data_IF_233243214354
#
_entry.id   IF_233243214354
#
_cell.length_a   1.000
_cell.length_b   1.000
_cell.length_c   1.000
_cell.angle_alpha   90.00
_cell.angle_beta   90.00
_cell.angle_gamma   90.00
#
_symmetry.space_group_name_H-M   'P 1'
#
loop_
_entity.id
_entity.type
_entity.pdbx_description
1 polymer ?
#
# COMPACT_ATOMS: atom_id res chain seq x y z
N UNK A 1 9.36 -23.75 43.35
CA UNK A 1 8.43 -23.67 42.23
C UNK A 1 8.31 -22.44 41.26
N UNK A 2 9.62 -22.05 41.66
CA UNK A 2 9.67 -20.10 40.79
C UNK A 2 9.89 -20.53 39.16
N UNK A 3 10.96 -20.95 38.91
CA UNK A 3 11.90 -21.02 37.80
C UNK A 3 11.47 -20.91 36.64
N UNK A 4 10.54 -21.96 36.15
CA UNK A 4 9.64 -21.42 34.95
C UNK A 4 9.17 -20.56 34.24
N UNK A 5 8.28 -19.41 35.45
CA UNK A 5 7.93 -18.13 34.83
C UNK A 5 9.03 -17.44 34.51
N UNK A 6 10.10 -16.76 35.17
CA UNK A 6 11.10 -15.81 34.80
C UNK A 6 11.59 -16.32 33.47
N UNK A 7 12.19 -17.94 33.26
CA UNK A 7 12.40 -17.70 31.93
C UNK A 7 11.91 -17.71 31.07
N UNK A 8 10.49 -18.16 31.05
CA UNK A 8 9.44 -18.03 30.22
C UNK A 8 8.60 -16.61 29.27
N UNK A 9 8.84 -15.58 30.65
CA UNK A 9 9.10 -14.10 30.32
C UNK A 9 10.37 -13.46 29.72
N UNK A 10 11.26 -13.99 29.96
CA UNK A 10 12.43 -13.83 29.46
C UNK A 10 12.72 -14.03 27.93
N UNK A 11 12.04 -15.36 27.37
CA UNK A 11 11.83 -15.51 25.91
C UNK A 11 11.02 -14.97 25.72
N UNK A 12 10.21 -14.50 26.07
CA UNK A 12 9.09 -14.14 25.57
C UNK A 12 9.12 -12.58 24.82
N UNK A 13 9.82 -11.51 26.31
CA UNK A 13 10.74 -10.50 25.54
C UNK A 13 11.58 -10.61 24.55
N UNK A 14 12.42 -11.53 24.91
CA UNK A 14 13.61 -11.53 23.54
C UNK A 14 12.55 -11.51 22.22
N UNK A 15 11.66 -11.96 22.25
CA UNK A 15 10.70 -12.79 20.96
C UNK A 15 10.41 -11.12 20.56
N UNK A 16 9.48 -10.51 21.43
CA UNK A 16 8.66 -9.01 21.19
C UNK A 16 9.93 -8.35 20.55
N UNK A 17 10.80 -8.27 21.04
CA UNK A 17 11.86 -6.75 20.97
C UNK A 17 12.87 -7.55 19.40
N UNK A 18 12.34 -9.30 19.41
CA UNK A 18 12.80 -9.29 17.77
C UNK A 18 12.32 -8.92 16.86
N UNK A 19 10.77 -9.34 17.25
CA UNK A 19 9.44 -9.36 16.23
C UNK A 19 9.54 -7.47 15.78
N UNK A 20 9.93 -6.57 16.71
CA UNK A 20 9.72 -4.88 16.45
C UNK A 20 10.88 -4.61 15.53
N UNK A 21 12.17 -5.01 16.27
CA UNK A 21 13.62 -4.82 15.52
C UNK A 21 13.90 -5.02 14.07
N UNK A 22 12.88 -6.39 13.95
CA UNK A 22 12.48 -6.72 12.05
C UNK A 22 11.22 -6.44 11.50
N UNK A 23 10.96 -5.27 12.08
CA UNK A 23 9.58 -5.13 11.78
C UNK A 23 8.94 -4.20 10.10
N UNK A 24 8.66 -4.96 8.98
CA UNK A 24 9.44 -4.66 7.76
C UNK A 24 7.95 -3.55 7.49
N UNK A 25 8.79 -2.47 6.81
CA UNK A 25 8.35 -1.00 6.83
C UNK A 25 6.63 -1.22 6.24
N UNK A 26 6.83 -1.89 5.33
CA UNK A 26 5.19 -2.28 4.64
C UNK A 26 3.89 -2.51 5.16
N UNK A 27 4.00 -2.89 6.44
CA UNK A 27 3.32 -3.85 7.31
C UNK A 27 2.14 -2.80 7.70
N UNK A 28 2.25 -1.42 7.23
CA UNK A 28 1.20 -0.67 7.44
C UNK A 28 0.28 -0.93 6.27
N UNK A 29 0.31 -1.45 5.01
CA UNK A 29 -0.68 -2.14 3.74
C UNK A 29 -1.78 -2.74 4.43
N UNK A 30 -1.08 -3.73 5.93
CA UNK A 30 -2.35 -4.01 6.31
C UNK A 30 -3.40 -3.32 6.82
N UNK A 31 -3.50 -2.08 6.94
CA UNK A 31 -4.03 -0.78 7.58
C UNK A 31 -4.61 0.03 6.35
N UNK A 32 -4.01 0.11 5.51
CA UNK A 32 -4.67 0.24 3.79
C UNK A 32 -5.64 -0.64 3.57
N UNK A 33 -5.03 -1.55 3.21
CA UNK A 33 -6.03 -2.71 3.03
C UNK A 33 -7.37 -2.76 3.55
N UNK A 34 -7.27 -3.31 4.56
CA UNK A 34 -8.27 -3.55 5.50
C UNK A 34 -9.19 -2.54 5.57
N UNK A 35 -8.21 -0.93 6.01
CA UNK A 35 -9.50 0.33 5.72
C UNK A 35 -9.97 0.34 3.94
N UNK A 36 -9.46 0.40 3.27
CA UNK A 36 -10.48 0.19 1.85
C UNK A 36 -11.39 -0.62 1.52
N UNK A 37 -11.12 -2.04 2.63
CA UNK A 37 -12.17 -2.98 2.41
C UNK A 37 -13.23 -2.56 3.00
N UNK A 38 -13.08 -2.11 4.34
CA UNK A 38 -14.12 -1.46 5.01
C UNK A 38 -14.87 -0.36 4.75
N UNK A 39 -14.26 0.44 3.63
CA UNK A 39 -14.83 1.67 2.25
C UNK A 39 -15.94 0.98 1.49
N UNK A 40 -15.30 -0.18 0.86
CA UNK A 40 -16.09 -0.25 0.06
C UNK A 40 -17.12 -1.69 0.94
N UNK A 41 -17.06 -1.69 1.39
CA UNK A 41 -17.96 -2.58 2.30
C UNK A 41 -18.93 -1.90 2.99
N UNK A 42 -18.87 -0.60 3.40
CA UNK A 42 -19.64 0.73 3.69
C UNK A 42 -20.65 1.10 2.83
N UNK A 43 -19.74 1.38 1.17
CA UNK A 43 -20.32 2.06 0.07
C UNK A 43 -21.22 0.58 0.03
N UNK A 44 -21.33 -0.69 -0.60
CA UNK A 44 -21.72 -1.90 -0.93
C UNK A 44 -22.06 -2.89 -0.65
N UNK A 45 -21.53 -3.38 0.41
CA UNK A 45 -21.79 -4.49 1.47
C UNK A 45 -22.56 -4.43 2.77
N UNK A 46 -22.32 -4.87 3.93
CA UNK A 46 -23.03 -5.38 4.60
C UNK A 46 -22.44 -4.37 6.16
N UNK A 47 -23.51 -3.04 6.95
CA UNK A 47 -22.82 -2.79 7.77
C UNK A 47 -21.61 -3.05 8.92
N UNK A 48 -22.16 -4.19 9.52
CA UNK A 48 -21.09 -5.56 10.57
C UNK A 48 -19.95 -5.57 9.68
N UNK A 49 -19.70 -5.86 8.85
CA UNK A 49 -18.85 -6.01 8.21
C UNK A 49 -17.30 -4.89 7.87
N UNK A 50 -18.15 -3.56 7.44
CA UNK A 50 -17.63 -2.19 7.36
C UNK A 50 -16.92 -1.39 8.83
N UNK A 51 -17.94 -2.04 9.85
CA UNK A 51 -17.41 -1.97 11.04
C UNK A 51 -16.71 -2.78 11.88
N UNK A 52 -16.49 -4.01 11.65
CA UNK A 52 -15.41 -4.88 12.14
C UNK A 52 -14.12 -4.29 11.48
N UNK A 53 -14.01 -4.44 10.20
CA UNK A 53 -12.77 -4.09 9.25
C UNK A 53 -12.07 -2.61 9.83
N UNK A 54 -13.41 -1.32 10.27
CA UNK A 54 -12.52 -0.05 10.28
C UNK A 54 -12.09 -0.63 11.86
N UNK A 55 -12.46 -1.17 12.95
CA UNK A 55 -12.22 -1.23 14.04
C UNK A 55 -10.48 -2.46 13.82
N UNK A 56 -10.56 -2.74 12.93
CA UNK A 56 -9.61 -4.00 12.66
C UNK A 56 -8.48 -3.37 12.50
N UNK A 57 -8.59 -2.12 11.39
CA UNK A 57 -8.05 -1.52 10.48
C UNK A 57 -6.86 -0.50 11.58
N UNK A 58 -7.95 -0.01 12.96
CA UNK A 58 -8.00 1.15 13.95
C UNK A 58 -7.06 0.40 14.46
N UNK A 59 -7.26 -0.18 14.81
CA UNK A 59 -6.60 -1.41 16.11
C UNK A 59 -4.73 -1.69 15.36
N UNK A 60 -4.81 -1.93 14.28
CA UNK A 60 -3.78 -2.43 13.72
C UNK A 60 -2.94 -0.99 13.50
N UNK A 61 -3.36 0.25 12.85
CA UNK A 61 -2.63 1.77 12.92
C UNK A 61 -2.03 1.85 14.34
N UNK A 62 -2.61 1.90 15.60
CA UNK A 62 -2.55 1.84 16.81
C UNK A 62 -1.16 0.97 17.28
N UNK A 63 -1.12 -0.25 16.83
CA UNK A 63 -0.19 -1.27 17.53
C UNK A 63 1.22 -1.50 16.58
N UNK A 64 0.60 -1.18 15.00
CA UNK A 64 2.20 -0.75 14.14
C UNK A 64 2.54 0.80 14.65
N UNK A 65 1.88 1.77 14.95
CA UNK A 65 2.57 2.84 14.85
C UNK A 65 3.81 2.88 16.70
N UNK A 66 2.89 2.07 17.61
CA UNK A 66 3.50 1.96 18.93
C UNK A 66 4.70 1.41 18.44
N UNK A 67 4.88 0.45 17.89
CA UNK A 67 5.65 -0.61 16.97
C UNK A 67 7.04 0.43 16.71
N UNK A 68 6.43 1.07 15.80
CA UNK A 68 7.40 1.84 14.88
C UNK A 68 8.62 3.43 15.70
N UNK A 69 7.38 3.64 16.87
CA UNK A 69 7.86 4.12 17.94
C UNK A 69 9.16 3.94 18.67
N UNK A 70 8.58 2.72 18.79
CA UNK A 70 10.05 1.54 19.83
C UNK A 70 11.04 1.51 18.60
N UNK A 71 10.43 1.03 17.51
CA UNK A 71 11.87 0.64 16.76
C UNK A 71 12.52 1.99 16.52
N UNK A 72 11.88 3.14 15.94
CA UNK A 72 12.98 4.30 15.77
C UNK A 72 13.48 4.83 17.16
N UNK A 73 13.52 4.84 18.35
CA UNK A 73 13.58 4.63 19.75
C UNK A 73 14.87 4.24 19.88
N UNK A 74 14.84 2.66 19.74
CA UNK A 74 15.77 1.97 20.40
C UNK A 74 16.38 1.19 18.81
N UNK A 75 16.08 0.55 17.89
CA UNK A 75 16.79 -0.02 17.04
C UNK A 75 16.71 0.87 15.74
N UNK A 76 17.67 2.14 16.15
CA UNK A 76 17.86 2.95 14.92
C UNK A 76 18.74 2.58 13.80
N UNK A 77 19.63 1.36 14.36
CA UNK A 77 20.56 1.10 12.86
C UNK A 77 19.66 0.27 11.79
N UNK A 78 18.49 -0.86 12.35
CA UNK A 78 17.62 -1.22 11.90
C UNK A 78 16.93 -0.52 10.79
N UNK A 79 16.62 0.47 11.03
CA UNK A 79 15.48 1.75 10.61
C UNK A 79 16.56 2.39 8.99
N UNK A 80 18.08 2.41 9.43
CA UNK A 80 18.74 3.06 8.56
C UNK A 80 18.83 1.85 7.50
N UNK A 81 19.09 0.84 7.77
CA UNK A 81 19.36 -0.39 6.87
C UNK A 81 18.49 -0.20 6.06
N UNK A 82 16.77 -0.30 6.57
CA UNK A 82 15.92 -0.11 5.66
C UNK A 82 15.67 0.79 4.93
N UNK A 83 16.22 2.13 4.82
CA UNK A 83 15.96 3.72 4.47
C UNK A 83 17.13 3.34 3.13
N UNK A 84 17.99 2.66 3.45
CA UNK A 84 19.57 2.66 2.58
C UNK A 84 18.76 1.54 1.98
N UNK A 85 18.06 0.79 1.86
CA UNK A 85 17.85 -0.89 0.74
C UNK A 85 16.96 -0.25 -0.11
N UNK A 86 17.15 0.33 -1.55
CA UNK A 86 15.88 0.47 -2.36
C UNK A 86 14.30 -0.60 -2.53
N UNK A 87 14.87 -2.06 -2.38
CA UNK A 87 14.08 -2.52 -2.17
C UNK A 87 13.08 -2.81 -1.48
N UNK A 88 13.16 -1.60 -0.14
CA UNK A 88 12.39 -1.98 1.29
C UNK A 88 12.06 -0.39 1.65
N UNK A 89 12.89 0.74 1.19
CA UNK A 89 12.56 1.69 1.73
C UNK A 89 11.08 2.60 1.16
N UNK A 90 10.18 1.87 0.22
CA UNK A 90 9.27 2.61 -0.38
C UNK A 90 7.92 2.43 0.38
N UNK A 91 8.37 1.21 1.24
CA UNK A 91 7.14 0.27 1.99
C UNK A 91 7.02 1.44 3.49
N UNK A 92 7.68 2.30 3.88
CA UNK A 92 7.53 3.46 5.02
C UNK A 92 6.52 4.87 4.29
N UNK A 93 6.08 4.53 3.27
CA UNK A 93 4.75 4.92 2.38
C UNK A 93 3.91 4.30 2.49
N UNK A 94 3.26 3.20 3.10
CA UNK A 94 2.68 2.55 3.27
C UNK A 94 1.73 3.70 4.73
N UNK A 95 2.39 4.04 5.69
CA UNK A 95 2.63 4.89 6.93
C UNK A 95 1.34 5.52 6.12
N UNK A 96 1.88 6.73 5.32
CA UNK A 96 1.17 7.59 5.29
C UNK A 96 -0.26 7.50 4.58
N UNK A 97 -0.20 6.25 3.54
CA UNK A 97 -1.38 6.17 2.84
C UNK A 97 -2.69 5.15 3.41
N UNK A 98 -1.81 4.63 5.03
CA UNK A 98 -2.87 3.51 6.09
C UNK A 98 -3.57 4.86 6.65
N UNK A 99 -2.37 5.18 7.19
CA UNK A 99 -3.41 6.86 8.40
C UNK A 99 -4.38 7.62 7.18
N UNK A 100 -4.48 7.74 5.97
CA UNK A 100 -5.08 9.02 4.98
C UNK A 100 -6.35 7.73 4.75
N UNK A 101 -6.00 6.27 4.39
CA UNK A 101 -7.17 5.82 4.24
C UNK A 101 -8.34 5.66 5.29
N UNK A 102 -8.02 5.17 6.82
CA UNK A 102 -8.79 5.11 7.85
C UNK A 102 -8.92 6.73 8.47
N UNK A 103 -8.39 7.95 7.85
CA UNK A 103 -9.22 9.06 8.14
C UNK A 103 -10.01 9.29 7.44
N UNK A 104 -10.12 9.10 6.06
CA UNK A 104 -11.23 9.23 5.26
C UNK A 104 -11.98 8.13 5.30
N UNK A 105 -11.93 6.88 5.72
CA UNK A 105 -13.40 5.93 6.10
C UNK A 105 -13.79 6.74 8.06
N UNK A 106 -12.81 7.38 8.57
CA UNK A 106 -13.76 7.63 9.86
C UNK A 106 -14.71 9.24 9.32
N UNK A 107 -14.06 10.06 8.69
CA UNK A 107 -15.13 10.89 8.22
C UNK A 107 -16.51 10.58 7.35
N UNK A 108 -16.50 9.43 6.57
CA UNK A 108 -17.15 8.76 5.98
C UNK A 108 -18.15 8.12 6.78
N UNK A 109 -17.96 7.83 8.41
CA UNK A 109 -18.72 7.18 9.45
C UNK A 109 -18.82 8.20 10.55
N UNK A 110 -18.84 9.95 10.23
CA UNK A 110 -19.40 10.93 11.24
C UNK A 110 -17.96 11.83 11.77
N UNK A 111 -17.26 11.18 11.65
CA UNK A 111 -16.13 11.89 12.45
C UNK A 111 -15.07 12.77 11.48
N UNK A 112 -15.30 13.86 10.88
CA UNK A 112 -14.50 14.86 9.92
C UNK A 112 -13.11 15.37 10.67
N UNK A 113 -13.69 15.92 11.88
CA UNK A 113 -11.94 16.09 12.82
C UNK A 113 -11.03 15.28 12.65
N UNK A 114 -11.67 13.38 13.09
CA UNK A 114 -10.55 12.39 12.97
C UNK A 114 -10.41 12.29 11.60
N UNK A 115 -10.82 12.56 10.34
CA UNK A 115 -10.00 12.56 9.15
C UNK A 115 -8.83 13.56 8.79
N UNK A 116 -9.17 15.27 9.77
CA UNK A 116 -8.51 16.15 9.14
C UNK A 116 -6.77 15.57 10.00
N UNK A 117 -7.42 15.57 11.39
CA UNK A 117 -6.13 15.28 12.40
C UNK A 117 -5.06 14.16 11.80
N UNK A 118 -5.45 13.35 11.26
CA UNK A 118 -5.01 11.91 10.15
C UNK A 118 -4.26 12.55 9.16
N UNK A 119 -5.21 13.10 8.01
CA UNK A 119 -4.93 13.95 6.86
C UNK A 119 -3.62 14.95 7.42
N UNK A 120 -3.57 15.40 8.26
CA UNK A 120 -2.42 16.68 8.90
C UNK A 120 -1.20 15.70 9.01
N UNK A 121 -1.18 14.76 9.74
CA UNK A 121 -0.18 13.43 10.21
C UNK A 121 0.45 13.08 9.23
N UNK A 122 -0.52 12.60 8.27
CA UNK A 122 -0.25 11.61 6.71
C UNK A 122 0.42 12.86 5.80
N UNK A 123 0.63 14.05 5.78
CA UNK A 123 0.69 15.03 5.14
C UNK A 123 2.07 15.64 6.22
N UNK A 124 2.08 15.50 7.09
CA UNK A 124 3.89 15.53 7.85
C UNK A 124 4.78 14.27 7.25
N UNK A 125 4.63 13.36 7.51
CA UNK A 125 4.93 11.90 7.27
C UNK A 125 5.79 12.06 6.30
N UNK A 126 4.27 12.19 4.88
CA UNK A 126 4.77 12.20 3.51
C UNK A 126 5.69 13.37 2.77
N UNK A 127 5.54 14.50 3.62
CA UNK A 127 6.87 15.40 3.32
C UNK A 127 8.54 14.80 3.73
N UNK A 128 8.25 14.33 4.79
CA UNK A 128 9.73 14.04 5.73
C UNK A 128 10.22 12.57 4.38
N UNK A 129 8.97 11.97 4.07
CA UNK A 129 9.39 10.33 3.19
C UNK A 129 9.60 10.94 1.15
N UNK A 130 8.60 11.65 1.15
CA UNK A 130 8.94 12.28 -0.80
C UNK A 130 10.27 12.94 -0.54
N UNK A 131 10.54 13.82 0.12
CA UNK A 131 11.75 14.32 0.41
C UNK A 131 12.97 13.24 0.54
N UNK A 132 12.90 12.56 1.66
CA UNK A 132 14.24 12.40 2.17
C UNK A 132 14.38 10.93 1.61
N UNK A 133 13.33 9.83 1.01
CA UNK A 133 13.97 8.77 0.43
C UNK A 133 14.49 8.78 -0.73
N UNK A 134 14.30 9.38 -1.98
CA UNK A 134 15.20 10.06 -3.25
C UNK A 134 16.37 10.67 -2.58
N UNK A 135 16.25 11.68 -1.72
CA UNK A 135 17.80 12.05 -1.37
C UNK A 135 18.69 10.95 -0.58
N UNK A 136 18.03 9.87 0.29
CA UNK A 136 18.64 9.14 1.15
C UNK A 136 19.17 8.02 -0.76
N UNK A 137 18.60 7.60 -1.41
CA UNK A 137 18.79 7.42 -3.03
C UNK A 137 20.15 7.84 -3.52
N UNK A 138 20.27 8.86 -3.95
CA UNK A 138 21.50 9.63 -4.48
C UNK A 138 22.24 10.09 -3.75
N UNK A 139 22.24 10.53 -2.22
CA UNK A 139 23.54 10.88 -1.89
C UNK A 139 24.16 9.93 -1.09
N UNK A 140 24.01 8.23 -0.62
CA UNK A 140 24.71 7.74 0.30
C UNK A 140 24.83 6.54 -0.73
N UNK A 141 24.95 6.52 -1.67
CA UNK A 141 25.09 5.11 -2.48
C UNK A 141 26.48 4.83 -3.66
N UNK A 142 27.43 4.23 -3.03
CA UNK A 142 28.46 4.01 -4.29
C UNK A 142 27.75 3.24 -4.95
N UNK A 143 28.40 3.81 -6.51
CA UNK A 143 27.67 3.42 -7.86
C UNK A 143 27.47 1.60 -8.11
N UNK A 144 26.54 1.57 -7.25
CA UNK A 144 25.93 0.13 -7.84
C UNK A 144 24.33 0.71 -8.38
N UNK A 145 23.92 0.04 -9.40
CA UNK A 145 22.55 0.36 -10.42
C UNK A 145 21.45 0.14 -9.46
N UNK A 146 20.73 1.11 -9.24
CA UNK A 146 19.84 1.29 -7.85
C UNK A 146 18.84 0.40 -8.75
N UNK A 147 18.63 0.31 -9.90
CA UNK A 147 17.65 -0.71 -10.75
C UNK A 147 17.64 -2.11 -10.85
N UNK A 148 18.51 -2.73 -9.88
CA UNK A 148 18.18 -3.84 -10.01
C UNK A 148 17.09 -3.63 -8.32
N UNK A 149 17.16 -2.93 -7.49
CA UNK A 149 16.34 -3.11 -6.46
C UNK A 149 14.72 -2.34 -6.76
N UNK A 150 14.76 -1.91 -7.91
CA UNK A 150 13.09 -1.16 -8.48
C UNK A 150 12.40 -2.20 -8.42
N UNK A 151 10.91 -2.31 -7.22
CA UNK A 151 9.98 -3.33 -7.66
C UNK A 151 8.94 -2.12 -7.45
N UNK A 152 7.78 -3.37 -7.65
CA UNK A 152 6.11 -2.58 -7.31
C UNK A 152 5.99 -2.14 -5.95
N UNK A 153 7.07 -2.13 -5.19
CA UNK A 153 6.93 -1.04 -3.77
C UNK A 153 7.13 0.41 -3.70
N UNK A 154 8.22 0.82 -5.52
CA UNK A 154 8.07 1.74 -5.61
C UNK A 154 6.87 2.75 -5.78
N UNK A 155 5.96 2.41 -6.18
CA UNK A 155 4.79 2.95 -6.34
C UNK A 155 3.90 3.08 -5.13
N UNK A 156 4.30 2.90 -4.04
CA UNK A 156 3.56 3.72 -2.36
C UNK A 156 4.05 4.87 -2.65
N UNK A 157 4.88 5.30 -3.42
CA UNK A 157 4.92 6.79 -3.31
C UNK A 157 3.78 7.40 -4.22
N UNK A 158 3.44 7.23 -5.26
CA UNK A 158 2.31 7.25 -5.61
C UNK A 158 1.05 7.31 -5.02
N UNK A 159 1.17 6.13 -4.00
CA UNK A 159 -0.18 5.53 -3.11
C UNK A 159 -0.37 6.54 -2.33
N UNK A 160 0.54 6.83 -1.58
CA UNK A 160 0.60 7.67 -0.81
C UNK A 160 0.35 9.58 -1.02
N UNK A 161 0.56 9.93 -2.32
CA UNK A 161 0.73 11.28 -2.74
C UNK A 161 -1.41 10.91 -3.29
N UNK A 162 -1.75 10.13 -3.70
CA UNK A 162 -2.90 9.97 -3.99
C UNK A 162 -4.02 10.00 -2.90
N UNK A 163 -3.69 9.35 -2.00
CA UNK A 163 -4.39 9.18 -0.79
C UNK A 163 -4.12 10.38 -0.18
N UNK A 164 -3.11 11.28 0.17
CA UNK A 164 -3.00 12.94 0.47
C UNK A 164 -4.40 13.88 -0.54
N UNK A 165 -4.45 13.54 -2.06
CA UNK A 165 -5.33 13.99 -2.99
C UNK A 165 -7.13 13.78 -2.54
N UNK A 166 -7.24 12.49 -2.27
CA UNK A 166 -8.80 11.63 -1.76
C UNK A 166 -8.70 12.42 -0.45
N UNK A 167 -8.03 12.68 0.58
CA UNK A 167 -8.13 13.47 1.87
C UNK A 167 -8.26 14.66 2.18
N UNK A 168 -7.87 15.55 0.93
CA UNK A 168 -7.28 16.73 0.99
C UNK A 168 -9.06 17.11 0.05
N UNK A 169 -9.40 16.61 -0.65
CA UNK A 169 -10.72 16.21 -1.40
C UNK A 169 -11.96 16.20 -0.27
N UNK A 170 -11.61 15.12 0.22
CA UNK A 170 -12.87 14.85 1.37
C UNK A 170 -13.00 15.71 2.68
N UNK A 171 -12.54 16.45 2.46
CA UNK A 171 -12.26 17.78 3.89
C UNK A 171 -12.78 18.97 3.28
N UNK A 172 -13.34 18.99 2.04
CA UNK A 172 -13.46 20.54 0.79
C UNK A 172 -15.25 20.68 1.41
N UNK A 173 -15.90 19.39 1.35
CA UNK A 173 -17.02 19.76 1.81
C UNK A 173 -17.64 20.25 3.43
N UNK A 174 -16.44 19.90 3.94
CA UNK A 174 -15.97 19.74 5.83
C UNK A 174 -16.08 21.19 5.98
N UNK A 175 -14.96 21.78 5.65
CA UNK A 175 -14.67 22.90 5.79
C UNK A 175 -14.70 24.26 4.46
N UNK A 176 -15.25 24.69 4.40
CA UNK A 176 -15.81 25.56 2.75
C UNK A 176 -15.11 27.09 3.00
N UNK A 177 -14.63 27.01 4.09
CA UNK A 177 -13.77 28.21 4.34
C UNK A 177 -12.69 27.87 4.15
N UNK A 178 -12.13 26.65 4.24
CA UNK A 178 -10.64 26.40 3.24
C UNK A 178 -10.49 25.73 2.30
N UNK A 179 -11.78 25.64 1.68
CA UNK A 179 -12.34 24.88 0.26
C UNK A 179 -11.39 25.48 -0.92
N UNK A 180 -10.65 26.80 -0.36
CA UNK A 180 -10.03 28.14 -1.56
C UNK A 180 -8.51 27.51 -1.25
N UNK A 181 -7.80 26.20 -0.32
CA UNK A 181 -6.69 25.87 -0.54
C UNK A 181 -6.72 24.41 -0.58
N UNK A 182 -7.64 23.83 -0.08
CA UNK A 182 -8.04 22.39 -0.23
C UNK A 182 -7.74 22.24 -1.61
N UNK A 183 -9.17 22.70 -2.34
CA UNK A 183 -9.12 22.36 -3.81
C UNK A 183 -7.64 21.97 -4.79
N UNK A 184 -7.12 23.46 -4.56
CA UNK A 184 -5.66 23.56 -5.52
C UNK A 184 -4.40 22.38 -4.78
N UNK A 185 -4.57 21.74 -3.60
CA UNK A 185 -4.28 20.94 -3.03
C UNK A 185 -4.26 19.35 -3.17
N UNK A 186 -5.36 19.40 -3.60
CA UNK A 186 -5.97 17.72 -3.76
C UNK A 186 -5.56 17.69 -5.65
N UNK A 187 -5.80 19.18 -5.95
CA UNK A 187 -5.21 18.74 -8.11
C UNK A 187 -4.35 18.95 -7.85
N UNK A 188 -3.23 19.81 -6.95
CA UNK A 188 -2.05 19.54 -7.24
C UNK A 188 -1.15 18.39 -6.94
N UNK A 189 -1.44 17.79 -5.36
CA UNK A 189 -1.34 16.40 -5.38
C UNK A 189 -1.52 14.91 -6.13
N UNK A 190 -2.47 14.80 -6.86
CA UNK A 190 -3.34 14.06 -8.10
C UNK A 190 -2.63 14.44 -9.01
N UNK A 191 -1.75 15.91 -9.66
CA UNK A 191 -1.06 15.61 -10.33
C UNK A 191 0.17 15.36 -10.81
N UNK A 192 1.03 15.56 -9.30
CA UNK A 192 2.32 15.40 -8.57
C UNK A 192 2.23 13.49 -8.92
N UNK A 193 1.31 12.89 -8.21
CA UNK A 193 0.85 11.72 -8.67
C UNK A 193 1.14 10.69 -9.61
N UNK A 194 0.06 11.45 -10.65
CA UNK A 194 -0.05 11.24 -11.86
C UNK A 194 1.29 10.99 -12.67
N UNK A 195 2.05 11.95 -12.48
CA UNK A 195 3.56 12.04 -13.48
C UNK A 195 4.45 11.39 -12.27
N UNK A 196 4.29 11.11 -11.23
CA UNK A 196 5.02 10.12 -10.70
C UNK A 196 4.78 8.59 -10.96
N UNK A 197 3.77 8.02 -11.15
CA UNK A 197 3.02 7.17 -11.71
C UNK A 197 3.89 6.44 -13.05
N UNK A 198 3.45 7.71 -14.52
CA UNK A 198 4.18 7.85 -14.93
C UNK A 198 5.71 7.39 -15.14
N UNK A 199 6.21 8.05 -14.59
CA UNK A 199 7.76 7.83 -14.59
C UNK A 199 8.43 6.38 -13.78
N UNK A 200 7.49 6.05 -12.45
CA UNK A 200 7.76 4.65 -12.13
C UNK A 200 7.37 3.39 -12.57
N UNK A 201 6.57 3.63 -13.20
CA UNK A 201 5.47 2.62 -14.20
C UNK A 201 6.71 1.86 -15.35
N UNK A 202 7.00 3.47 -16.49
CA UNK A 202 7.95 3.21 -17.59
C UNK A 202 9.56 2.84 -16.73
N UNK A 203 10.10 2.94 -15.49
CA UNK A 203 11.23 2.30 -14.70
C UNK A 203 11.10 1.01 -14.31
N UNK A 204 10.03 0.51 -14.25
CA UNK A 204 9.51 -0.83 -13.50
C UNK A 204 9.42 -1.80 -14.92
N UNK A 205 8.57 -1.16 -15.67
CA UNK A 205 9.15 -1.87 -17.47
C UNK A 205 10.57 -1.73 -17.82
N UNK A 206 11.36 -0.87 -17.75
CA UNK A 206 12.40 -0.86 -17.86
C UNK A 206 12.85 -2.00 -17.51
N UNK A 207 12.91 -2.28 -16.20
CA UNK A 207 13.97 -3.07 -14.89
C UNK A 207 13.39 -4.39 -15.67
N UNK A 208 11.68 -4.96 -16.20
CA UNK A 208 11.49 -5.76 -16.63
C UNK A 208 11.99 -6.16 -18.13
N UNK A 209 12.17 -5.65 -18.97
CA UNK A 209 13.67 -5.60 -19.42
C UNK A 209 14.41 -5.95 -19.79
N UNK A 210 15.20 -5.35 -19.23
CA UNK A 210 16.91 -5.16 -18.97
C UNK A 210 17.50 -6.39 -17.64
N UNK A 211 16.53 -6.67 -16.68
CA UNK A 211 17.04 -6.93 -15.57
C UNK A 211 16.33 -8.67 -15.67
N UNK A 212 17.08 -9.95 -15.07
CA UNK A 212 16.15 -10.87 -15.13
C UNK A 212 15.24 -11.27 -14.19
N UNK A 213 14.25 -12.27 -14.63
CA UNK A 213 12.92 -11.56 -13.15
C UNK A 213 13.00 -13.42 -12.69
N UNK A 214 13.40 -13.69 -11.22
CA UNK A 214 12.88 -14.66 -10.69
C UNK A 214 11.88 -14.59 -10.21
N UNK A 215 11.38 -15.97 -9.76
CA UNK A 215 10.48 -16.23 -8.47
C UNK A 215 10.70 -15.59 -6.99
N UNK A 216 11.70 -15.19 -6.89
CA UNK A 216 11.94 -13.92 -5.75
C UNK A 216 11.86 -12.75 -5.89
N UNK A 217 11.90 -12.73 -7.31
CA UNK A 217 11.87 -11.14 -7.53
C UNK A 217 10.74 -10.33 -7.75
N UNK A 218 9.96 -11.24 -8.14
CA UNK A 218 8.13 -11.48 -9.01
C UNK A 218 7.16 -11.59 -7.19
N UNK A 219 7.41 -10.60 -6.70
CA UNK A 219 6.97 -10.62 -5.16
C UNK A 219 5.45 -9.82 -5.46
N UNK A 220 4.22 -9.98 -4.38
CA UNK A 220 3.67 -9.60 -4.37
C UNK A 220 3.10 -7.93 -4.46
N UNK A 221 4.53 -7.07 -4.61
CA UNK A 221 4.29 -5.70 -4.67
C UNK A 221 3.77 -5.29 -5.93
N UNK A 222 4.32 -5.88 -6.93
CA UNK A 222 3.65 -5.79 -8.25
C UNK A 222 2.09 -5.25 -8.33
N UNK A 223 1.30 -5.91 -7.49
CA UNK A 223 0.14 -5.63 -8.09
C UNK A 223 -0.36 -4.00 -7.57
N UNK A 224 0.67 -3.44 -6.92
CA UNK A 224 0.64 -2.06 -6.82
C UNK A 224 0.33 -0.93 -8.02
N UNK A 225 0.72 -1.69 -9.20
CA UNK A 225 0.87 -1.31 -10.87
C UNK A 225 -0.48 -1.00 -11.25
N UNK A 226 -1.39 -1.94 -10.80
CA UNK A 226 -2.81 -2.01 -10.78
C UNK A 226 -3.77 -0.89 -9.16
N UNK A 227 -2.86 -1.38 -8.02
CA UNK A 227 -3.30 -0.32 -6.99
C UNK A 227 -3.08 1.03 -7.12
N UNK A 228 -1.84 1.83 -7.52
CA UNK A 228 -1.66 3.04 -7.89
C UNK A 228 -2.57 4.04 -8.89
N UNK A 229 -2.79 3.04 -10.16
CA UNK A 229 -4.16 3.66 -11.12
C UNK A 229 -5.11 3.88 -10.45
N UNK A 230 -5.46 2.61 -9.79
CA UNK A 230 -7.03 2.93 -8.89
C UNK A 230 -7.24 3.73 -7.76
N UNK A 231 -5.81 4.15 -6.97
CA UNK A 231 -6.27 5.26 -5.92
C UNK A 231 -6.01 6.51 -6.60
N UNK A 232 -5.60 6.65 -7.53
CA UNK A 232 -5.35 8.13 -8.56
C UNK A 232 -6.75 8.31 -9.77
N UNK A 233 -7.83 6.93 -10.17
CA UNK A 233 -8.96 7.26 -10.48
C UNK A 233 -10.14 7.53 -9.29
N UNK A 234 -9.78 6.85 -8.13
CA UNK A 234 -10.20 7.42 -7.07
C UNK A 234 -10.07 9.07 -6.60
N UNK A 235 -9.25 9.04 -6.17
CA UNK A 235 -8.70 10.80 -5.96
C UNK A 235 -9.21 12.13 -7.36
N UNK A 236 -9.12 11.68 -8.42
CA UNK A 236 -9.81 12.36 -9.53
C UNK A 236 -11.43 12.18 -9.62
N UNK A 237 -11.79 11.12 -9.11
CA UNK A 237 -13.52 10.79 -9.02
C UNK A 237 -13.96 11.67 -7.55
N UNK A 238 -13.08 11.99 -6.56
CA UNK A 238 -13.19 13.23 -5.51
C UNK A 238 -12.83 14.39 -6.17
N UNK A 239 -12.39 14.81 -7.08
CA UNK A 239 -12.04 16.14 -7.42
C UNK A 239 -13.15 16.53 -8.43
N UNK A 240 -13.44 15.61 -9.11
CA UNK A 240 -14.65 15.25 -9.96
C UNK A 240 -15.96 16.04 -9.16
N UNK A 241 -16.08 15.78 -7.93
CA UNK A 241 -16.96 16.00 -7.41
C UNK A 241 -16.91 17.26 -6.59
N UNK A 242 -16.28 17.62 -6.63
CA UNK A 242 -15.78 19.37 -5.80
C UNK A 242 -16.65 20.27 -6.44
N UNK A 243 -17.58 21.38 -5.75
CA UNK A 243 -18.13 22.60 -6.33
C UNK A 243 -17.28 23.08 -7.51
N UNK A 244 -17.94 23.17 -8.39
CA UNK A 244 -18.03 23.43 -9.73
C UNK A 244 -17.78 25.25 -9.77
N UNK A 245 -18.03 25.94 -8.35
CA UNK A 245 -18.03 27.22 -7.97
C UNK A 245 -15.99 27.36 -8.15
N UNK A 246 -15.53 26.41 -7.36
CA UNK A 246 -13.90 26.40 -7.59
C UNK A 246 -13.00 26.39 -8.77
N UNK A 247 -12.47 27.50 -9.24
CA UNK A 247 -12.15 27.82 -10.04
C UNK A 247 -11.03 27.00 -10.71
N UNK A 248 -10.40 26.22 -9.60
CA UNK A 248 -9.13 24.62 -10.26
C UNK A 248 -9.90 23.44 -10.47
N UNK A 249 -11.36 23.05 -9.73
CA UNK A 249 -12.26 21.93 -9.99
C UNK A 249 -12.96 22.28 -11.38
N UNK A 250 -13.30 23.26 -11.49
CA UNK A 250 -14.12 23.65 -13.40
C UNK A 250 -13.02 23.98 -14.18
N UNK A 251 -11.37 24.61 -14.01
CA UNK A 251 -10.30 24.18 -15.63
C UNK A 251 -10.22 22.61 -15.34
N UNK A 252 -9.91 21.82 -14.51
CA UNK A 252 -9.40 21.00 -14.50
C UNK A 252 -10.20 19.67 -14.91
N UNK A 253 -11.52 20.13 -14.43
CA UNK A 253 -12.22 18.73 -15.05
C UNK A 253 -12.22 17.84 -15.72
N UNK A 254 -12.20 18.15 -17.19
CA UNK A 254 -12.12 17.72 -18.20
C UNK A 254 -10.69 16.67 -18.44
N UNK A 255 -9.36 17.11 -18.07
CA UNK A 255 -7.99 16.66 -17.79
C UNK A 255 -8.31 15.61 -17.19
N UNK A 256 -8.96 15.85 -16.03
CA UNK A 256 -8.62 14.90 -14.64
C UNK A 256 -9.87 13.83 -15.16
N UNK A 257 -11.00 13.68 -15.82
CA UNK A 257 -12.08 12.95 -16.29
C UNK A 257 -11.46 12.09 -17.20
N UNK A 258 -10.37 12.65 -18.26
CA UNK A 258 -10.43 11.93 -19.36
C UNK A 258 -9.16 10.93 -18.99
N UNK A 259 -8.61 11.17 -17.89
CA UNK A 259 -6.35 10.44 -17.57
C UNK A 259 -7.42 9.39 -16.32
N UNK A 260 -8.11 10.09 -15.37
CA UNK A 260 -9.50 8.66 -15.03
C UNK A 260 -9.65 7.78 -15.25
N UNK A 261 -9.99 7.84 -16.67
CA UNK A 261 -10.99 6.54 -17.60
C UNK A 261 -9.47 6.16 -17.84
N UNK A 262 -8.33 6.87 -18.70
CA UNK A 262 -7.69 6.50 -19.34
C UNK A 262 -6.64 5.28 -18.27
N UNK A 263 -6.61 5.80 -17.30
CA UNK A 263 -6.06 4.67 -15.76
C UNK A 263 -6.49 3.49 -15.08
N UNK A 264 -7.96 3.92 -15.38
CA UNK A 264 -8.85 2.52 -15.15
C UNK A 264 -8.93 1.95 -15.98
N UNK A 265 -8.70 2.02 -17.57
CA UNK A 265 -8.45 1.00 -18.49
C UNK A 265 -7.15 0.76 -18.11
N UNK A 266 -6.22 1.45 -18.02
CA UNK A 266 -4.44 0.64 -17.47
C UNK A 266 -4.54 -0.19 -16.61
N UNK A 267 -5.45 0.30 -15.41
CA UNK A 267 -5.34 -0.63 -14.17
C UNK A 267 -6.07 -1.90 -14.34
N UNK A 268 -6.81 -1.73 -15.23
CA UNK A 268 -7.66 -3.12 -15.56
C UNK A 268 -7.43 -4.06 -16.08
N UNK A 269 -5.87 -3.46 -17.85
CA UNK A 269 -5.08 -4.27 -18.30
C UNK A 269 -3.83 -5.11 -17.94
N UNK A 270 -3.80 -4.25 -16.36
CA UNK A 270 -2.43 -5.14 -15.47
C UNK A 270 -2.96 -6.03 -15.15
N UNK A 271 -4.42 -6.17 -14.61
CA UNK A 271 -4.81 -7.56 -13.85
C UNK A 271 -4.64 -9.11 -14.52
N UNK A 272 -5.00 -8.91 -15.97
CA UNK A 272 -4.75 -10.65 -16.63
C UNK A 272 -3.16 -10.67 -16.29
N UNK A 273 -2.39 -9.25 -17.13
CA UNK A 273 -0.80 -10.07 -16.79
C UNK A 273 -0.50 -9.96 -15.24
N UNK A 274 -0.63 -9.63 -13.77
CA UNK A 274 -0.51 -10.13 -12.78
C UNK A 274 -0.80 -11.07 -12.06
N UNK A 275 -2.20 -11.45 -12.74
CA UNK A 275 -2.60 -13.33 -12.71
C UNK A 275 -1.31 -13.98 -13.26
N UNK A 276 -1.40 -13.77 -14.40
CA UNK A 276 -0.35 -15.04 -15.26
C UNK A 276 0.97 -14.99 -14.67
N UNK A 277 1.44 -13.61 -14.46
CA UNK A 277 2.91 -13.55 -13.31
C UNK A 277 2.84 -14.51 -12.20
N UNK A 278 1.79 -14.15 -11.38
CA UNK A 278 1.37 -15.33 -10.19
C UNK A 278 1.46 -17.02 -10.18
N UNK A 279 0.27 -17.26 -11.48
CA UNK A 279 0.55 -18.06 -12.01
C UNK A 279 2.06 -19.07 -12.49
N UNK A 280 2.98 -18.04 -13.19
CA UNK A 280 3.93 -18.29 -13.20
C UNK A 280 4.81 -18.67 -11.99
N UNK A 281 4.56 -17.99 -11.46
CA UNK A 281 5.66 -17.98 -9.97
C UNK A 281 5.16 -19.01 -9.19
N UNK A 282 3.84 -19.56 -8.96
CA UNK A 282 3.26 -20.30 -8.15
C UNK A 282 3.22 -21.75 -8.53
N UNK A 283 2.83 -21.67 -9.70
CA UNK A 283 2.34 -22.97 -10.61
C UNK A 283 3.75 -23.76 -11.02
N UNK A 284 4.19 -23.12 -12.05
CA UNK A 284 5.18 -23.14 -12.80
C UNK A 284 6.49 -23.52 -12.17
N UNK A 285 7.12 -22.56 -11.42
CA UNK A 285 8.12 -22.44 -11.11
C UNK A 285 8.05 -22.99 -9.50
N UNK A 286 6.94 -23.11 -8.62
CA UNK A 286 6.60 -24.39 -7.66
C UNK A 286 6.88 -23.32 -6.49
N UNK A 287 7.05 -21.88 -6.53
CA UNK A 287 7.72 -20.84 -5.38
C UNK A 287 6.35 -21.44 -4.28
N UNK A 288 6.58 -21.34 -3.08
CA UNK A 288 6.21 -21.64 -2.42
C UNK A 288 5.22 -20.68 -1.54
N UNK A 289 3.86 -20.89 -1.64
CA UNK A 289 3.17 -20.61 -1.05
C UNK A 289 3.13 -20.12 0.89
N UNK A 290 3.74 -19.02 1.33
CA UNK A 290 4.07 -18.66 2.57
C UNK A 290 3.38 -17.36 3.23
N UNK A 291 3.05 -17.04 4.32
CA UNK A 291 2.74 -15.84 4.84
C UNK A 291 3.84 -14.88 4.71
N UNK A 292 3.77 -13.96 3.86
CA UNK A 292 4.70 -12.55 4.07
C UNK A 292 3.60 -11.60 3.89
N UNK A 293 4.50 -10.41 4.90
CA UNK A 293 4.00 -9.04 4.94
C UNK A 293 3.45 -8.21 3.87
N UNK A 294 3.95 -8.06 2.47
CA UNK A 294 3.71 -8.08 1.25
C UNK A 294 2.74 -8.78 0.53
N UNK A 295 1.66 -9.68 1.26
CA UNK A 295 0.58 -10.41 0.89
C UNK A 295 -0.69 -8.98 0.77
N UNK A 296 -0.79 -8.08 1.54
CA UNK A 296 -1.72 -7.28 1.82
C UNK A 296 -1.19 -6.02 0.55
N UNK A 297 -0.25 -5.98 0.01
CA UNK A 297 0.10 -5.27 -1.44
C UNK A 297 -1.00 -5.83 -2.22
N UNK A 298 -1.40 -7.00 -2.62
CA UNK A 298 -2.01 -7.41 -3.11
C UNK A 298 -3.63 -7.01 -3.20
N UNK A 299 -4.28 -7.65 -1.18
CA UNK A 299 -5.65 -7.24 -1.07
C UNK A 299 -5.62 -5.45 -1.18
N UNK A 300 -5.09 -4.87 -0.66
CA UNK A 300 -5.14 -3.27 -1.09
C UNK A 300 -5.77 -3.01 -2.28
N UNK A 301 -5.22 -3.29 -3.14
CA UNK A 301 -4.93 -2.56 -4.59
C UNK A 301 -6.80 -3.38 -5.33
N UNK A 302 -7.13 -4.74 -4.32
CA UNK A 302 -8.12 -4.96 -5.00
C UNK A 302 -9.27 -4.20 -4.99
N UNK A 303 -9.12 -4.21 -3.56
CA UNK A 303 -10.24 -3.25 -3.01
C UNK A 303 -10.40 -1.74 -3.26
N UNK A 304 -9.20 -1.23 -3.62
CA UNK A 304 -8.72 0.01 -4.30
C UNK A 304 -9.86 -0.05 -5.47
N UNK A 305 -9.42 -1.01 -6.29
CA UNK A 305 -9.95 -0.67 -7.33
C UNK A 305 -11.31 -0.76 -7.72
N UNK A 306 -12.37 -1.63 -6.48
CA UNK A 306 -13.42 -1.74 -6.32
C UNK A 306 -13.76 -0.30 -5.66
N UNK A 307 -13.25 0.51 -5.25
CA UNK A 307 -14.19 2.18 -4.46
C UNK A 307 -13.83 2.66 -5.50
N UNK A 308 -12.91 2.63 -6.68
CA UNK A 308 -12.49 3.43 -7.38
C UNK A 308 -13.42 3.45 -8.74
N UNK A 309 -13.71 2.13 -9.07
CA UNK A 309 -14.47 2.19 -10.06
C UNK A 309 -15.68 2.37 -9.56
N UNK A 310 -16.64 2.41 -8.40
CA UNK A 310 -17.99 2.59 -8.19
C UNK A 310 -17.31 4.10 -8.04
N UNK A 311 -16.70 4.82 -7.42
CA UNK A 311 -16.69 6.11 -7.34
C UNK A 311 -16.74 7.00 -8.73
N UNK A 312 -15.72 6.19 -9.50
CA UNK A 312 -15.84 7.44 -11.09
C UNK A 312 -16.70 6.82 -11.65
N UNK A 313 -17.59 5.56 -11.46
CA UNK A 313 -18.62 5.25 -12.54
C UNK A 313 -20.12 5.97 -12.35
N UNK A 314 -19.77 6.35 -10.63
CA UNK A 314 -21.08 7.35 -10.48
C UNK A 314 -21.22 8.65 -10.97
N UNK A 315 -19.90 9.48 -11.31
CA UNK A 315 -19.60 10.70 -11.36
C UNK A 315 -19.67 10.84 -12.85
N UNK A 316 -18.64 9.54 -13.69
CA UNK A 316 -18.66 9.70 -15.38
C UNK A 316 -19.97 9.14 -15.86
N UNK A 317 -21.08 8.76 -14.79
CA UNK A 317 -21.81 8.59 -15.51
C UNK A 317 -21.94 6.55 -16.31
N UNK A 318 -21.16 5.61 -15.51
CA UNK A 318 -20.81 5.05 -16.16
C UNK A 318 -21.51 3.49 -15.65
N UNK A 319 -22.68 2.93 -15.79
CA UNK A 319 -23.41 2.40 -15.06
C UNK A 319 -22.61 1.10 -15.20
N UNK A 320 -22.27 0.23 -16.15
CA UNK A 320 -21.43 -0.91 -16.61
C UNK A 320 -20.25 -1.17 -15.12
N UNK A 321 -20.31 0.27 -14.56
CA UNK A 321 -18.82 0.00 -13.42
C UNK A 321 -19.56 -0.16 -12.01
N UNK A 322 -20.87 -0.18 -11.95
CA UNK A 322 -21.31 -0.50 -9.90
C UNK A 322 -21.77 -1.82 -10.17
N UNK A 323 -22.23 -2.71 -11.23
CA UNK A 323 -21.79 -4.45 -10.89
C UNK A 323 -20.43 -5.09 -11.06
N UNK A 324 -19.41 -4.38 -11.79
CA UNK A 324 -18.01 -4.50 -11.81
C UNK A 324 -17.50 -4.73 -10.24
N UNK A 325 -17.62 -3.27 -10.09
CA UNK A 325 -17.11 -3.02 -8.37
C UNK A 325 -17.85 -3.87 -7.55
N UNK A 326 -19.13 -4.05 -7.29
CA UNK A 326 -19.77 -5.22 -6.45
C UNK A 326 -18.86 -6.57 -6.80
N UNK A 327 -18.59 -7.04 -7.80
CA UNK A 327 -17.67 -7.60 -8.35
C UNK A 327 -16.51 -7.90 -7.70
N UNK A 328 -15.78 -7.08 -7.89
CA UNK A 328 -14.56 -6.64 -7.33
C UNK A 328 -14.45 -6.36 -6.28
N UNK A 329 -15.06 -5.96 -4.97
CA UNK A 329 -15.40 -5.99 -3.63
C UNK A 329 -15.50 -7.39 -3.14
N UNK A 330 -15.98 -8.35 -3.10
CA UNK A 330 -16.32 -9.28 -2.77
C UNK A 330 -14.61 -10.26 -2.99
N UNK A 331 -13.89 -10.69 -4.61
CA UNK A 331 -13.03 -10.25 -4.80
C UNK A 331 -11.64 -10.51 -3.43
N UNK A 332 -12.61 -8.90 -3.38
CA UNK A 332 -11.16 -8.36 -2.36
C UNK A 332 -11.42 -8.90 -1.11
N UNK A 333 -12.59 -9.20 -0.56
CA UNK A 333 -12.92 -9.53 0.87
C UNK A 333 -12.51 -11.24 0.86
N UNK A 334 -12.81 -11.85 -0.61
CA UNK A 334 -12.04 -13.37 0.11
C UNK A 334 -10.69 -13.33 -0.35
N UNK A 335 -9.77 -12.34 -0.83
CA UNK A 335 -8.29 -12.17 -0.69
C UNK A 335 -8.09 -11.66 0.70
N UNK A 336 -8.87 -10.91 0.97
CA UNK A 336 -8.35 -10.64 2.86
C UNK A 336 -8.71 -11.37 3.49
N UNK A 337 -9.56 -12.36 3.52
CA UNK A 337 -9.92 -13.47 4.55
C UNK A 337 -8.82 -14.89 4.28
N UNK A 338 -8.16 -14.55 3.11
CA UNK A 338 -7.02 -15.77 2.60
C UNK A 338 -5.93 -15.43 3.06
N UNK A 339 -5.51 -14.09 3.31
CA UNK A 339 -4.32 -13.16 3.64
C UNK A 339 -4.70 -13.21 5.46
N UNK A 340 -5.26 -12.64 5.90
CA UNK A 340 -6.00 -12.75 7.40
C UNK A 340 -5.67 -14.13 8.06
N UNK A 341 -6.15 -15.32 7.29
CA UNK A 341 -6.28 -16.68 7.95
C UNK A 341 -4.59 -17.04 7.75
N UNK A 342 -3.90 -16.95 6.74
CA UNK A 342 -2.59 -17.40 6.31
C UNK A 342 -1.92 -16.05 7.50
N UNK A 343 -2.00 -14.92 7.89
CA UNK A 343 -1.27 -14.52 9.02
C UNK A 343 -1.88 -15.00 10.40
N UNK A 344 -2.77 -15.12 10.88
CA UNK A 344 -3.12 -16.13 12.17
C UNK A 344 -2.71 -17.47 12.27
N UNK A 345 -3.12 -18.37 11.11
CA UNK A 345 -1.72 -19.51 11.02
C UNK A 345 -0.61 -19.37 11.93
N UNK A 346 0.14 -18.13 11.21
CA UNK A 346 1.22 -17.94 11.14
C UNK A 346 1.52 -17.51 12.87
N UNK A 347 0.50 -16.90 13.07
CA UNK A 347 1.04 -16.34 14.66
C UNK A 347 0.28 -17.77 15.08
N UNK A 348 -0.47 -18.87 15.41
CA UNK A 348 -0.42 -19.85 16.12
C UNK A 348 0.75 -20.65 15.84
N UNK A 349 1.44 -20.68 15.12
CA UNK A 349 2.82 -22.13 14.67
C UNK A 349 3.54 -21.32 16.25
N UNK A 350 3.76 -21.75 17.03
CA UNK A 350 4.86 -21.54 17.65
C UNK A 350 6.04 -21.33 17.17
N UNK A 351 7.12 -20.71 17.63
CA UNK A 351 8.47 -20.70 17.17
C UNK A 351 8.89 -21.83 17.69
N UNK A 352 9.27 -22.90 17.19
CA UNK A 352 9.73 -24.15 18.03
C UNK A 352 10.49 -25.17 16.88
N UNK A 353 9.88 -24.98 15.17
CA UNK A 353 10.86 -26.14 14.73
C UNK A 353 11.75 -25.72 13.42
N UNK A 354 12.51 -25.96 13.28
CA UNK A 354 13.67 -25.85 12.74
C UNK A 354 13.61 -25.33 10.91
N UNK A 355 13.81 -24.33 10.61
CA UNK A 355 13.32 -23.84 9.21
C UNK A 355 13.90 -25.30 8.30
N UNK A 356 13.06 -25.59 7.95
CA UNK A 356 13.47 -26.42 6.25
C UNK A 356 14.01 -25.21 5.70
N UNK A 357 15.30 -25.40 5.47
CA UNK A 357 16.16 -24.44 4.43
C UNK A 357 15.74 -24.24 3.42
N UNK A 358 15.78 -23.24 2.65
CA UNK A 358 15.54 -23.37 1.20
C UNK A 358 17.15 -23.83 0.39
N UNK A 359 17.02 -25.16 -0.28
CA UNK A 359 18.01 -25.36 -1.07
C UNK A 359 18.96 -24.64 -1.13
N UNK A 360 20.34 -25.08 -0.94
CA UNK A 360 21.74 -24.30 -1.00
C UNK A 360 21.40 -24.41 -2.64
N UNK A 361 21.75 -23.08 -3.88
CA UNK A 361 22.19 -23.14 -4.83
C UNK A 361 23.44 -24.00 -5.14
N UNK A 362 23.35 -25.47 -5.39
CA UNK A 362 24.36 -26.44 -6.00
C UNK A 362 25.22 -25.45 -7.50
N UNK A 363 25.71 -24.99 -7.27
CA UNK A 363 26.41 -24.47 -8.26
C UNK A 363 27.69 -23.52 -8.18
N UNK A 364 28.37 -24.74 -6.88
CA UNK A 364 29.67 -23.89 -6.94
C UNK A 364 30.69 -25.60 -7.24
N UNK A 365 30.80 -26.27 -7.84
CA UNK A 365 31.76 -26.94 -8.04
C UNK A 365 32.37 -27.67 -9.65
N UNK A 366 32.88 -26.72 -10.22
CA UNK A 366 33.38 -27.69 -11.46
C UNK A 366 34.48 -26.39 -11.79
N UNK A 367 35.34 -25.99 -11.82
CA UNK A 367 36.79 -25.64 -12.38
C UNK A 367 37.95 -25.60 -11.34
N UNK A 368 38.41 -26.92 -10.95
CA UNK A 368 40.26 -27.43 -11.37
C UNK A 368 40.52 -28.31 -12.16
N UNK A 369 41.34 -28.52 -12.99
CA UNK A 369 42.37 -28.98 -13.29
C UNK A 369 42.54 -29.50 -14.35
N UNK A 370 44.03 -29.55 -15.13
CA UNK A 370 44.83 -28.57 -15.48
C UNK A 370 44.71 -28.04 -16.36
#
# INVERSE_FOLDING_TARGET
MGTGAAGGQARSMGLTATAVRDLHPGYFAFVMATGIISTGTFLLGPSWLSRALLAAASAGLVVLSAALLVRLAIFRSSVMADIQAPERVFGFFTITAGIDVLGVRLGAAGHPLGTAILAGLAAVVWLVLTYGVPASLLLTRERDSVLGGVNGSWLLWVVSTQSLSVAASALVPVWPSQARLLAPTAVGLWSVGLVLYLLLVSLILLRWLTVAMTPATLGPPYWILMGATAITVLAGARILNLPAALPVARATAGFVEGFSFALWAFGTWWIPLLIVLGLWRHVRRHWPVSYEPTLWSVVFPLGMYSVATLSFGKVAHLDFMEPLSRFMLWVAVAAWVVVAAAFLARLARRPGGPERGAPADSTSAASTAP
#
